data_IF_172050076252
#
_entry.id   IF_172050076252
#
_cell.length_a   1.000
_cell.length_b   1.000
_cell.length_c   1.000
_cell.angle_alpha   90.00
_cell.angle_beta   90.00
_cell.angle_gamma   90.00
#
_symmetry.space_group_name_H-M   'P 1'
#
loop_
_entity.id
_entity.type
_entity.pdbx_description
1 polymer ?
#
# COMPACT_ATOMS: atom_id res chain seq x y z
N UNK A 1 -2.76 15.72 -13.60
CA UNK A 1 -2.91 14.42 -13.89
C UNK A 1 -2.12 13.35 -13.02
N UNK A 2 -1.33 13.59 -13.45
CA UNK A 2 -0.26 12.50 -12.97
C UNK A 2 0.07 12.68 -11.31
N UNK A 3 0.30 13.89 -11.17
CA UNK A 3 0.33 13.86 -9.30
C UNK A 3 -0.85 13.60 -8.30
N UNK A 4 -2.04 13.67 -9.04
CA UNK A 4 -3.41 13.32 -8.59
C UNK A 4 -3.15 11.22 -8.67
N UNK A 5 -2.97 10.44 -9.61
CA UNK A 5 -2.77 9.56 -9.43
C UNK A 5 -1.03 9.15 -8.71
N UNK A 6 -0.35 9.32 -8.22
CA UNK A 6 0.87 9.13 -7.81
C UNK A 6 0.44 9.22 -6.33
N UNK A 7 -0.13 10.45 -6.07
CA UNK A 7 -0.69 11.02 -4.75
C UNK A 7 -1.71 9.71 -3.85
N UNK A 8 -2.33 9.45 -4.91
CA UNK A 8 -3.46 8.88 -4.16
C UNK A 8 -2.82 7.49 -4.15
N UNK A 9 -2.09 7.03 -5.61
CA UNK A 9 -1.73 5.42 -4.84
C UNK A 9 -0.42 5.44 -3.74
N UNK A 10 -0.18 6.55 -3.22
CA UNK A 10 1.10 6.34 -2.12
C UNK A 10 0.00 6.22 -1.23
N UNK A 11 -0.95 6.96 -0.88
CA UNK A 11 -2.25 7.27 0.06
C UNK A 11 -3.03 5.87 0.43
N UNK A 12 -3.18 5.13 -0.61
CA UNK A 12 -3.67 4.03 -0.85
C UNK A 12 -2.45 2.76 -0.37
N UNK A 13 -1.53 3.14 -0.53
CA UNK A 13 -0.22 2.22 -0.20
C UNK A 13 0.01 1.85 1.48
N UNK A 14 -0.06 3.37 2.03
CA UNK A 14 0.18 3.83 3.30
C UNK A 14 -1.14 3.09 4.10
N UNK A 15 -2.35 3.65 3.73
CA UNK A 15 -3.53 3.22 4.19
C UNK A 15 -3.37 1.53 4.18
N UNK A 16 -3.25 0.88 3.56
CA UNK A 16 -3.13 -0.53 3.12
C UNK A 16 -1.63 -1.41 4.21
N UNK A 17 -0.91 -0.60 4.29
CA UNK A 17 0.24 -0.80 4.87
C UNK A 17 -0.01 -1.12 6.65
N UNK A 18 -0.84 0.41 6.99
CA UNK A 18 -1.34 0.74 8.03
C UNK A 18 -2.44 -0.52 8.55
N UNK A 19 -3.28 -0.84 7.49
CA UNK A 19 -4.57 -1.64 8.08
C UNK A 19 -3.71 -2.89 7.99
N UNK A 20 -2.95 -3.60 7.49
CA UNK A 20 -2.24 -4.90 7.63
C UNK A 20 -0.97 -4.89 8.96
N UNK A 21 -0.59 -3.91 9.70
CA UNK A 21 -0.29 -3.52 10.61
C UNK A 21 -1.36 -3.70 11.71
N UNK A 22 -2.38 -2.72 11.50
CA UNK A 22 -3.61 -3.10 12.71
C UNK A 22 -3.78 -4.44 12.86
N UNK A 23 -4.59 -5.06 11.55
CA UNK A 23 -4.87 -6.64 11.74
C UNK A 23 -4.10 -7.51 12.58
N UNK A 24 -3.15 -7.13 11.88
CA UNK A 24 -1.17 -8.31 12.61
C UNK A 24 -1.51 -8.25 13.91
N UNK A 25 -1.26 -6.74 14.40
CA UNK A 25 -1.44 -6.70 16.33
C UNK A 25 -2.95 -7.24 16.69
N UNK A 26 -3.66 -7.34 16.31
CA UNK A 26 -5.04 -8.21 16.52
C UNK A 26 -4.59 -9.26 17.24
N UNK A 27 -5.96 -10.18 17.94
CA UNK A 27 -5.10 -11.15 18.33
C UNK A 27 -6.67 -12.15 17.48
N UNK A 28 -6.25 -12.08 16.34
CA UNK A 28 -7.10 -13.08 15.47
C UNK A 28 -6.52 -14.57 15.71
N UNK A 29 -5.33 -14.81 16.08
CA UNK A 29 -5.14 -16.14 16.17
C UNK A 29 -6.18 -16.74 17.67
N UNK A 30 -6.43 -16.28 18.21
CA UNK A 30 -7.93 -16.69 18.66
C UNK A 30 -9.48 -16.99 18.20
N UNK A 31 -9.14 -16.49 16.90
CA UNK A 31 -10.46 -16.55 15.86
C UNK A 31 -10.63 -17.67 15.37
N UNK A 32 -11.36 -17.86 14.93
CA UNK A 32 -11.93 -19.20 13.70
C UNK A 32 -11.03 -19.41 12.78
N UNK A 33 -10.79 -20.26 12.45
CA UNK A 33 -9.66 -20.28 11.18
C UNK A 33 -10.09 -19.78 9.59
N UNK A 34 -11.41 -19.20 9.73
CA UNK A 34 -11.53 -18.60 8.16
C UNK A 34 -11.46 -17.12 8.95
N UNK A 35 -11.13 -16.71 9.56
CA UNK A 35 -10.99 -15.52 10.74
C UNK A 35 -9.30 -15.28 10.42
N UNK A 36 -8.81 -16.12 10.40
CA UNK A 36 -7.37 -16.66 9.81
C UNK A 36 -6.95 -16.39 8.89
N UNK A 37 -7.64 -17.34 7.88
CA UNK A 37 -7.19 -17.26 6.61
C UNK A 37 -7.80 -16.05 5.86
N UNK A 38 -8.70 -15.09 6.81
CA UNK A 38 -8.83 -13.89 5.90
C UNK A 38 -7.97 -12.79 6.36
N UNK A 39 -7.51 -12.27 7.76
CA UNK A 39 -6.32 -12.22 7.66
C UNK A 39 -4.87 -12.28 7.32
N UNK A 40 -4.75 -13.41 7.35
CA UNK A 40 -3.56 -13.82 6.04
C UNK A 40 -3.62 -13.66 4.90
N UNK A 41 -4.68 -13.35 4.05
CA UNK A 41 -4.93 -12.86 2.71
C UNK A 41 -4.75 -11.09 2.80
N UNK A 42 -5.11 -10.84 3.92
CA UNK A 42 -5.45 -9.14 3.66
C UNK A 42 -4.20 -8.72 4.09
N UNK A 43 -2.98 -9.70 5.57
CA UNK A 43 -1.25 -9.06 5.37
C UNK A 43 -0.82 -9.32 3.54
N UNK A 44 -0.86 -10.96 3.35
CA UNK A 44 -0.38 -11.06 1.43
C UNK A 44 -0.23 -10.04 1.38
N UNK A 45 -1.78 -9.65 0.95
CA UNK A 45 -2.27 -8.84 -0.06
C UNK A 45 -1.58 -7.26 0.16
N UNK A 46 -1.54 -6.30 1.22
CA UNK A 46 -0.53 -5.51 1.65
C UNK A 46 0.69 -5.84 1.11
N UNK A 47 1.22 -6.70 1.39
CA UNK A 47 2.89 -6.43 0.91
C UNK A 47 3.17 -6.67 0.25
N UNK A 48 1.96 -6.42 -1.03
CA UNK A 48 2.26 -6.03 -2.56
C UNK A 48 2.20 -4.75 -2.80
N UNK A 49 3.51 -3.46 -2.24
CA UNK A 49 3.26 -2.44 -2.80
C UNK A 49 2.96 -2.60 -4.11
N UNK A 50 1.37 -1.61 -4.49
CA UNK A 50 0.68 -1.06 -5.87
C UNK A 50 1.52 -0.30 -6.69
N UNK A 51 3.08 -0.97 -7.36
CA UNK A 51 3.90 0.19 -7.76
C UNK A 51 3.02 -0.12 -9.35
N UNK A 52 2.19 1.14 -9.56
CA UNK A 52 1.59 1.74 -10.53
C UNK A 52 2.70 1.74 -11.68
N UNK A 53 2.97 0.61 -12.06
CA UNK A 53 4.44 0.62 -13.23
C UNK A 53 3.48 1.21 -14.77
N UNK A 54 3.49 2.47 -14.75
CA UNK A 54 3.25 3.57 -15.92
C UNK A 54 4.74 2.68 -16.85
N UNK A 55 4.46 2.93 -17.85
CA UNK A 55 5.84 1.95 -18.54
C UNK A 55 6.58 2.78 -18.50
N UNK A 56 7.00 3.93 -18.36
CA UNK A 56 8.05 4.70 -18.27
C UNK A 56 8.52 5.49 -16.98
N UNK A 57 7.85 5.39 -15.83
CA UNK A 57 8.07 5.69 -14.65
C UNK A 57 7.25 4.67 -13.60
N UNK A 58 7.81 5.03 -12.40
CA UNK A 58 7.72 4.71 -11.17
C UNK A 58 7.15 5.66 -10.33
N UNK A 59 5.90 6.01 -10.18
CA UNK A 59 5.24 6.85 -9.11
C UNK A 59 5.55 6.53 -7.91
N UNK A 60 7.24 6.89 -7.52
CA UNK A 60 7.67 7.29 -6.15
C UNK A 60 7.32 8.42 -5.30
N UNK A 61 7.34 8.96 -4.61
CA UNK A 61 6.85 10.07 -3.47
C UNK A 61 8.60 10.65 -3.96
N UNK A 62 9.80 10.02 -3.91
CA UNK A 62 11.06 10.68 -4.54
C UNK A 62 11.08 10.78 -5.45
N UNK A 63 10.68 10.95 -6.61
CA UNK A 63 10.56 10.89 -8.35
C UNK A 63 9.81 11.73 -7.98
N UNK A 64 8.37 12.57 -7.53
CA UNK A 64 7.86 13.28 -7.10
C UNK A 64 8.69 14.50 -6.55
N UNK A 65 9.08 14.36 -5.63
CA UNK A 65 10.11 15.46 -5.32
C UNK A 65 11.05 15.92 -6.13
N UNK A 66 11.84 15.16 -7.05
CA UNK A 66 12.59 15.59 -7.89
C UNK A 66 12.34 15.87 -9.02
N UNK A 67 11.19 15.97 -9.52
CA UNK A 67 9.67 16.65 -10.47
C UNK A 67 9.88 17.82 -9.83
N UNK A 68 9.34 18.34 -8.93
CA UNK A 68 9.04 19.21 -8.62
C UNK A 68 10.03 20.36 -8.18
N UNK A 69 11.00 19.58 -7.87
CA UNK A 69 12.51 20.50 -7.30
C UNK A 69 13.00 20.68 -8.61
N UNK A 70 12.54 20.70 -10.12
CA UNK A 70 13.19 21.08 -11.01
C UNK A 70 12.09 21.61 -12.12
N UNK A 71 11.02 22.08 -11.79
CA UNK A 71 9.76 23.35 -12.00
C UNK A 71 10.34 24.36 -10.89
#
# INVERSE_FOLDING_TARGET
ELFLYCLGGTVVIECSSQLATAVYDSNWYTHTVDVQRMVLLIIIRAQRSLVLKVPFFAPSLPALTSILRFT
#
